data_IF_712502389127
#
_entry.id   IF_712502389127
#
_cell.length_a   1.000
_cell.length_b   1.000
_cell.length_c   1.000
_cell.angle_alpha   90.00
_cell.angle_beta   90.00
_cell.angle_gamma   90.00
#
_symmetry.space_group_name_H-M   'P 1'
#
loop_
_entity.id
_entity.type
_entity.pdbx_description
1 polymer ?
#
# COMPACT_ATOMS: atom_id res chain seq x y z
N UNK A 1 -15.01 41.95 68.36
CA UNK A 1 -15.86 40.96 68.08
C UNK A 1 -15.81 41.24 66.70
N UNK A 2 -14.50 41.34 65.86
CA UNK A 2 -14.58 41.81 64.59
C UNK A 2 -13.32 40.45 63.81
N UNK A 3 -13.20 39.23 64.63
CA UNK A 3 -12.13 38.70 63.64
C UNK A 3 -12.43 37.22 63.16
N UNK A 4 -13.54 36.46 63.79
CA UNK A 4 -14.27 35.91 63.05
C UNK A 4 -15.32 35.58 61.99
N UNK A 5 -15.62 36.25 61.83
CA UNK A 5 -16.55 36.75 60.57
C UNK A 5 -15.35 36.87 59.38
N UNK A 6 -14.19 37.06 59.19
CA UNK A 6 -13.07 37.18 58.21
C UNK A 6 -12.91 35.41 57.45
N UNK A 7 -12.68 34.72 58.07
CA UNK A 7 -12.59 33.07 57.88
C UNK A 7 -13.67 32.34 57.76
N UNK A 8 -14.81 32.72 58.02
CA UNK A 8 -15.95 32.10 57.08
C UNK A 8 -16.37 32.43 55.13
N UNK A 9 -16.00 33.78 55.13
CA UNK A 9 -15.88 34.06 53.71
C UNK A 9 -14.73 33.71 52.98
N UNK A 10 -13.56 33.12 53.76
CA UNK A 10 -12.64 32.59 52.34
C UNK A 10 -12.74 30.80 52.37
N UNK A 11 -14.00 30.26 52.80
CA UNK A 11 -13.87 29.27 52.73
C UNK A 11 -15.14 28.67 51.77
N UNK A 12 -15.95 29.43 50.99
CA UNK A 12 -16.81 29.39 50.50
C UNK A 12 -16.34 29.96 49.21
N UNK A 13 -15.56 30.34 48.98
CA UNK A 13 -14.62 30.94 47.53
C UNK A 13 -13.66 29.78 46.82
N UNK A 14 -13.57 28.75 47.58
CA UNK A 14 -12.65 27.52 47.42
C UNK A 14 -13.54 26.11 47.02
N UNK A 15 -14.76 26.04 47.04
CA UNK A 15 -15.42 25.14 46.34
C UNK A 15 -16.19 25.58 45.32
N UNK A 16 -16.50 26.73 44.79
CA UNK A 16 -16.98 27.11 43.23
C UNK A 16 -16.05 27.10 42.58
N UNK A 17 -14.69 26.61 42.47
CA UNK A 17 -14.02 26.62 41.05
C UNK A 17 -13.49 25.08 41.15
N UNK A 18 -13.61 24.07 41.31
CA UNK A 18 -13.76 22.36 41.05
C UNK A 18 -15.16 21.95 39.95
N UNK A 19 -15.93 22.71 39.96
CA UNK A 19 -17.69 22.36 39.47
C UNK A 19 -17.37 22.78 37.39
N UNK A 20 -16.21 23.79 37.52
CA UNK A 20 -15.80 24.10 36.32
C UNK A 20 -15.24 23.39 35.04
N UNK A 21 -14.26 21.92 35.68
CA UNK A 21 -14.02 20.56 34.62
C UNK A 21 -14.56 19.85 34.35
N UNK A 22 -15.93 19.72 34.46
CA UNK A 22 -17.07 18.55 33.61
C UNK A 22 -17.76 18.87 33.13
N UNK A 23 -16.95 18.97 31.47
CA UNK A 23 -17.35 18.80 30.48
C UNK A 23 -17.70 17.60 30.30
N UNK A 24 -18.39 16.88 30.99
CA UNK A 24 -18.79 15.27 30.54
C UNK A 24 -18.96 15.15 28.58
N UNK A 25 -18.25 15.05 28.00
CA UNK A 25 -18.34 14.06 27.30
C UNK A 25 -18.04 13.02 27.90
N UNK A 26 -19.03 12.16 28.12
CA UNK A 26 -19.16 10.51 28.62
C UNK A 26 -18.39 10.13 27.63
N UNK A 27 -17.36 8.99 28.09
CA UNK A 27 -16.47 7.97 27.47
C UNK A 27 -17.53 7.17 26.84
N UNK A 28 -17.59 6.93 25.70
CA UNK A 28 -18.44 5.66 24.85
C UNK A 28 -18.19 4.35 25.69
N UNK A 29 -18.93 4.28 26.76
CA UNK A 29 -19.01 2.86 27.41
C UNK A 29 -19.41 1.50 26.90
N UNK A 30 -19.93 1.79 25.60
CA UNK A 30 -20.77 0.83 24.65
C UNK A 30 -19.68 -0.50 24.45
N UNK A 31 -19.81 -1.42 25.35
CA UNK A 31 -18.41 -2.66 24.86
C UNK A 31 -18.45 -2.54 23.14
N UNK A 32 -16.99 -2.60 22.65
CA UNK A 32 -16.75 -2.76 21.77
C UNK A 32 -17.02 -3.69 21.01
N UNK A 33 -17.67 -3.94 19.94
CA UNK A 33 -17.44 -5.63 19.40
C UNK A 33 -16.39 -6.20 19.66
N UNK A 34 -16.33 -7.57 19.85
CA UNK A 34 -15.01 -8.21 19.56
C UNK A 34 -14.60 -8.24 18.86
N UNK A 35 -13.14 -8.20 17.76
CA UNK A 35 -12.89 -8.76 16.68
C UNK A 35 -12.02 -10.31 17.11
N UNK A 36 -12.79 -11.19 16.20
CA UNK A 36 -12.14 -12.49 16.54
C UNK A 36 -11.97 -13.26 15.35
N UNK A 37 -11.47 -12.56 14.00
CA UNK A 37 -10.74 -12.95 13.05
C UNK A 37 -10.37 -11.38 12.12
N UNK A 38 -9.31 -11.50 11.43
CA UNK A 38 -8.77 -10.47 10.65
C UNK A 38 -8.34 -11.49 9.67
N UNK A 39 -9.60 -10.62 8.49
CA UNK A 39 -9.01 -10.68 7.04
C UNK A 39 -7.97 -10.06 6.15
N UNK A 40 -7.29 -10.12 5.49
CA UNK A 40 -6.51 -9.02 4.49
C UNK A 40 -6.92 -9.60 2.86
N UNK A 41 -6.82 -8.77 2.29
CA UNK A 41 -6.43 -8.58 0.28
C UNK A 41 -5.98 -7.62 0.30
N UNK A 42 -4.91 -8.07 -0.59
CA UNK A 42 -3.87 -6.98 -1.08
C UNK A 42 -2.66 -8.09 -1.86
N UNK A 43 -1.84 -7.02 -1.98
CA UNK A 43 -0.23 -7.44 -2.45
C UNK A 43 0.45 -7.78 -1.83
N UNK A 44 1.88 -7.86 -2.39
CA UNK A 44 2.99 -7.82 -1.93
C UNK A 44 3.00 -7.38 -0.35
N UNK A 45 2.39 -6.25 -0.19
CA UNK A 45 3.07 -5.63 1.27
C UNK A 45 2.47 -6.21 2.74
N UNK A 46 1.10 -6.97 1.94
CA UNK A 46 0.10 -7.89 2.83
C UNK A 46 0.29 -9.12 2.82
N UNK A 47 0.94 -10.23 1.80
CA UNK A 47 0.97 -11.16 1.65
C UNK A 47 2.33 -11.77 3.11
N UNK A 48 1.28 -13.20 3.77
CA UNK A 48 1.68 -13.66 4.72
C UNK A 48 2.98 -14.97 4.11
N UNK A 49 2.36 -14.72 2.64
CA UNK A 49 4.16 -16.08 2.45
C UNK A 49 3.33 -16.90 1.44
N UNK A 50 2.74 -16.49 0.72
CA UNK A 50 1.89 -17.98 -0.19
C UNK A 50 2.84 -18.24 -1.14
N UNK A 51 4.18 -17.36 -1.86
CA UNK A 51 5.04 -18.12 -2.60
C UNK A 51 6.00 -18.33 -1.61
N UNK A 52 6.12 -18.95 -0.34
CA UNK A 52 6.95 -19.41 0.67
C UNK A 52 8.06 -18.33 1.70
N UNK A 53 8.21 -17.45 0.98
CA UNK A 53 8.33 -16.12 1.55
C UNK A 53 7.30 -14.79 1.77
N UNK A 54 7.90 -14.19 2.48
CA UNK A 54 7.54 -12.91 2.74
C UNK A 54 8.19 -11.71 1.97
N UNK A 55 7.80 -10.31 1.51
CA UNK A 55 8.30 -9.67 0.81
C UNK A 55 9.18 -8.48 1.71
N UNK A 56 9.99 -9.36 2.91
CA UNK A 56 10.99 -8.54 3.29
C UNK A 56 12.27 -9.36 3.52
N UNK A 57 12.93 -9.06 4.46
CA UNK A 57 13.97 -9.83 4.60
C UNK A 57 13.78 -10.89 5.20
N UNK A 58 14.48 -11.91 4.98
CA UNK A 58 13.78 -13.34 5.33
C UNK A 58 14.77 -13.80 6.64
N UNK A 59 14.00 -14.59 7.69
CA UNK A 59 14.59 -15.12 8.76
C UNK A 59 13.57 -14.37 10.18
N UNK A 60 14.20 -14.59 11.03
CA UNK A 60 13.74 -14.62 12.52
C UNK A 60 13.92 -13.28 13.37
N UNK A 61 12.97 -12.40 13.93
CA UNK A 61 13.41 -11.75 14.80
C UNK A 61 13.78 -12.10 16.30
N UNK A 62 15.23 -11.87 16.80
CA UNK A 62 15.76 -12.36 17.64
C UNK A 62 15.32 -12.29 18.95
N UNK A 63 14.42 -11.46 18.77
CA UNK A 63 13.47 -11.10 20.59
C UNK A 63 12.55 -12.26 20.38
N UNK A 64 11.77 -12.13 19.20
CA UNK A 64 10.82 -13.78 19.50
C UNK A 64 11.12 -15.16 19.39
N UNK A 65 12.08 -15.04 18.60
CA UNK A 65 12.31 -16.48 17.82
C UNK A 65 11.17 -16.63 16.39
N UNK A 66 10.57 -15.85 16.03
CA UNK A 66 9.23 -16.16 14.98
C UNK A 66 9.98 -15.47 13.87
N UNK A 67 9.18 -16.03 12.42
CA UNK A 67 9.38 -15.34 11.58
C UNK A 67 9.51 -13.46 11.63
N UNK A 68 10.01 -12.79 11.11
CA UNK A 68 9.66 -11.38 10.61
C UNK A 68 8.12 -11.39 9.87
N UNK A 69 7.38 -10.67 10.71
CA UNK A 69 5.97 -10.02 10.77
C UNK A 69 5.73 -9.11 9.71
N UNK A 70 5.10 -9.07 8.80
CA UNK A 70 4.48 -7.69 7.62
C UNK A 70 3.44 -7.06 8.01
N UNK A 71 2.80 -6.04 7.91
CA UNK A 71 2.20 -4.81 8.47
C UNK A 71 0.29 -5.85 8.96
N UNK A 72 0.26 -6.61 8.63
CA UNK A 72 -1.11 -7.12 8.65
C UNK A 72 -1.30 -8.40 9.81
N UNK A 73 -0.15 -8.87 9.89
CA UNK A 73 0.27 -10.02 10.76
C UNK A 73 0.41 -9.16 12.07
N UNK A 74 1.35 -8.25 12.16
CA UNK A 74 1.17 -7.23 13.17
C UNK A 74 0.17 -7.05 13.86
N UNK A 75 -0.95 -6.33 12.61
CA UNK A 75 -2.53 -6.28 13.48
C UNK A 75 -3.35 -7.33 14.23
N UNK A 76 -3.33 -8.10 13.00
CA UNK A 76 -3.24 -9.66 13.85
C UNK A 76 -3.02 -9.69 15.42
N UNK A 77 -1.80 -9.77 15.65
CA UNK A 77 -1.45 -10.16 16.74
C UNK A 77 -1.80 -9.40 17.86
N UNK A 78 -2.64 -8.17 17.91
CA UNK A 78 -3.18 -7.04 18.35
C UNK A 78 -4.40 -7.67 19.19
N UNK A 79 -5.10 -8.29 17.95
CA UNK A 79 -6.15 -9.04 18.53
C UNK A 79 -6.26 -10.64 18.95
N UNK A 80 -4.93 -10.90 18.92
CA UNK A 80 -4.43 -12.45 19.26
C UNK A 80 -5.03 -13.61 18.17
N UNK A 81 -5.01 -13.28 17.48
CA UNK A 81 -5.13 -14.07 15.86
C UNK A 81 -3.89 -14.13 14.97
N UNK A 82 -3.77 -14.93 14.11
CA UNK A 82 -2.77 -15.44 13.67
C UNK A 82 -3.19 -15.19 11.84
N UNK A 83 -2.35 -15.64 10.98
CA UNK A 83 -2.86 -14.88 9.62
C UNK A 83 -2.03 -15.96 8.79
N UNK A 84 -2.61 -17.12 8.08
CA UNK A 84 -2.02 -17.42 7.20
C UNK A 84 -2.42 -17.28 5.26
N UNK A 85 -1.69 -17.95 5.10
CA UNK A 85 -1.82 -17.32 3.30
C UNK A 85 -3.12 -18.42 2.56
N UNK A 86 -4.30 -17.86 2.45
CA UNK A 86 -5.31 -18.81 1.35
C UNK A 86 -5.10 -19.15 0.26
N UNK A 87 -3.84 -18.62 -0.64
CA UNK A 87 -3.41 -19.68 -1.45
C UNK A 87 -2.53 -20.27 -1.93
N UNK A 88 -2.76 -21.17 -2.55
CA UNK A 88 -1.43 -21.83 -3.13
C UNK A 88 -1.00 -21.39 -4.46
N UNK A 89 -0.26 -21.06 -4.87
CA UNK A 89 0.22 -20.88 -6.37
C UNK A 89 0.62 -22.08 -7.13
N UNK A 90 -0.10 -22.11 -8.18
CA UNK A 90 0.08 -23.49 -9.27
C UNK A 90 0.24 -23.21 -10.68
N UNK A 91 0.52 -21.70 -10.93
CA UNK A 91 0.88 -21.05 -11.44
C UNK A 91 1.23 -19.73 -11.42
N UNK A 92 1.87 -18.45 -12.43
CA UNK A 92 2.05 -17.42 -12.11
C UNK A 92 0.73 -16.81 -11.80
N UNK A 93 -0.68 -17.14 -12.50
CA UNK A 93 -1.48 -16.65 -12.38
C UNK A 93 -3.05 -17.52 -11.78
N UNK A 94 -2.46 -18.68 -11.78
CA UNK A 94 -3.31 -19.87 -11.04
C UNK A 94 -3.29 -19.95 -9.59
N UNK A 95 -4.34 -20.16 -8.85
CA UNK A 95 -3.88 -20.18 -7.47
C UNK A 95 -5.14 -21.63 -7.12
N UNK A 96 -5.07 -22.13 -6.02
CA UNK A 96 -5.68 -23.17 -5.49
C UNK A 96 -6.00 -22.52 -3.93
N UNK A 97 -7.16 -23.09 -3.33
CA UNK A 97 -6.96 -22.84 -1.78
C UNK A 97 -6.16 -23.79 -1.11
N UNK A 98 -5.33 -22.88 -0.21
CA UNK A 98 -4.41 -23.90 0.28
C UNK A 98 -4.52 -24.38 1.71
N UNK A 99 -6.02 -23.34 2.21
CA UNK A 99 -6.54 -23.59 3.79
C UNK A 99 -7.71 -23.05 3.66
N UNK A 100 -9.09 -23.53 4.42
CA UNK A 100 -9.87 -22.87 4.61
C UNK A 100 -9.92 -21.69 5.55
N UNK A 101 -9.28 -22.58 6.53
CA UNK A 101 -9.27 -21.46 7.71
C UNK A 101 -7.70 -20.24 7.92
N UNK A 102 -7.36 -20.19 7.03
CA UNK A 102 -6.37 -19.20 6.37
C UNK A 102 -7.18 -17.65 5.81
N UNK A 103 -7.11 -16.82 6.93
CA UNK A 103 -7.94 -15.29 5.80
C UNK A 103 -6.90 -14.31 5.56
N UNK A 104 -5.36 -14.90 5.13
CA UNK A 104 -5.01 -13.82 4.30
C UNK A 104 -5.36 -14.13 3.06
N UNK A 105 -5.87 -13.17 2.02
CA UNK A 105 -5.86 -13.81 0.65
C UNK A 105 -4.85 -12.78 -0.31
N UNK A 106 -4.31 -11.79 0.22
CA UNK A 106 -3.09 -11.68 -0.17
C UNK A 106 -2.08 -12.00 -1.06
N UNK A 107 -1.52 -11.42 -2.39
CA UNK A 107 -0.97 -12.38 -3.63
C UNK A 107 0.42 -11.44 -3.55
N UNK A 108 1.73 -11.60 -3.78
CA UNK A 108 2.87 -10.87 -4.01
C UNK A 108 2.27 -10.01 -5.46
N UNK A 109 2.64 -9.29 -5.86
CA UNK A 109 2.04 -8.37 -7.22
C UNK A 109 1.01 -8.23 -7.53
N UNK A 110 0.35 -8.84 -6.91
CA UNK A 110 -1.43 -8.60 -6.96
C UNK A 110 -1.64 -6.88 -7.48
N UNK A 111 -2.49 -6.91 -8.58
CA UNK A 111 -2.90 -5.74 -8.79
C UNK A 111 -4.63 -5.22 -8.81
N UNK A 112 -5.54 -4.38 -8.42
CA UNK A 112 -6.66 -4.37 -8.51
C UNK A 112 -7.42 -4.72 -9.79
N UNK A 113 -6.51 -4.10 -11.55
CA UNK A 113 -7.02 -4.79 -12.28
C UNK A 113 -5.91 -5.69 -12.98
N UNK A 114 -5.61 -6.91 -13.24
CA UNK A 114 -4.48 -7.07 -13.22
C UNK A 114 -4.60 -7.56 -15.03
N UNK A 115 -4.00 -7.03 -16.11
CA UNK A 115 -3.27 -6.95 -16.96
C UNK A 115 -2.84 -7.62 -17.57
N UNK A 116 -2.26 -8.65 -17.59
CA UNK A 116 -1.31 -9.51 -18.51
C UNK A 116 0.03 -8.82 -20.01
N UNK A 117 0.37 -10.12 -20.03
CA UNK A 117 1.06 -9.07 -21.17
C UNK A 117 0.64 -9.18 -22.51
N UNK A 118 -0.64 -9.73 -22.49
CA UNK A 118 -1.32 -9.98 -24.26
C UNK A 118 -2.37 -8.37 -23.95
N UNK A 119 -2.80 -7.86 -22.45
CA UNK A 119 -3.42 -7.05 -22.82
C UNK A 119 -4.61 -7.51 -22.15
N UNK A 120 -4.80 -8.68 -21.83
CA UNK A 120 -6.14 -9.31 -21.43
C UNK A 120 -6.01 -9.23 -19.67
N UNK A 121 -7.25 -8.58 -19.16
CA UNK A 121 -7.37 -9.12 -17.69
C UNK A 121 -8.06 -10.09 -17.35
N UNK A 122 -7.54 -10.49 -16.39
CA UNK A 122 -7.08 -11.65 -15.56
C UNK A 122 -8.09 -12.02 -14.40
N UNK A 123 -9.12 -12.50 -14.53
CA UNK A 123 -10.11 -12.83 -12.92
C UNK A 123 -9.35 -13.66 -12.57
N UNK A 124 -8.44 -13.60 -11.69
CA UNK A 124 -7.77 -14.72 -10.97
C UNK A 124 -7.57 -13.60 -9.30
N UNK A 125 -7.09 -14.58 -8.40
CA UNK A 125 -6.59 -13.99 -7.21
C UNK A 125 -5.45 -13.38 -7.35
N UNK A 126 -4.63 -12.69 -8.43
CA UNK A 126 -3.41 -11.70 -8.79
C UNK A 126 -4.44 -10.46 -8.80
N UNK A 127 -5.78 -10.45 -8.74
CA UNK A 127 -6.82 -9.47 -8.98
C UNK A 127 -6.86 -9.35 -7.24
N UNK A 128 -6.99 -7.84 -6.83
CA UNK A 128 -7.63 -7.53 -5.47
C UNK A 128 -9.02 -7.67 -5.15
N UNK A 129 -9.66 -7.69 -6.57
CA UNK A 129 -10.96 -7.59 -6.59
C UNK A 129 -11.48 -8.95 -6.49
N UNK A 130 -10.72 -10.13 -7.36
CA UNK A 130 -11.05 -11.37 -7.25
C UNK A 130 -10.74 -11.40 -5.45
N UNK A 131 -9.97 -11.16 -4.44
CA UNK A 131 -9.62 -11.55 -3.24
C UNK A 131 -10.59 -11.17 -2.70
N UNK A 132 -11.38 -9.83 -2.56
CA UNK A 132 -12.00 -9.40 -1.86
C UNK A 132 -13.34 -9.98 -2.29
N UNK A 133 -13.98 -10.41 -3.49
CA UNK A 133 -14.38 -11.42 -4.12
C UNK A 133 -14.66 -13.27 -3.07
N UNK A 134 -13.57 -13.36 -3.44
CA UNK A 134 -13.37 -14.54 -2.69
C UNK A 134 -13.21 -14.52 -0.72
N UNK A 135 -13.22 -13.64 -0.67
CA UNK A 135 -13.74 -13.73 1.10
C UNK A 135 -14.91 -13.16 1.41
N UNK A 136 -15.49 -12.29 0.56
CA UNK A 136 -16.95 -12.48 0.59
C UNK A 136 -17.55 -13.51 0.52
N UNK A 137 -17.13 -14.58 -0.79
CA UNK A 137 -17.91 -15.75 -0.71
C UNK A 137 -17.89 -16.99 0.67
N UNK A 138 -16.59 -16.67 1.08
CA UNK A 138 -16.28 -17.41 2.31
C UNK A 138 -17.00 -16.64 3.83
N UNK A 139 -17.33 -15.64 3.41
CA UNK A 139 -18.49 -15.17 4.69
C UNK A 139 -17.54 -14.08 5.47
N UNK A 140 -18.22 -13.01 5.86
CA UNK A 140 -17.71 -11.95 6.57
C UNK A 140 -18.71 -11.63 7.53
N UNK A 141 -18.46 -10.94 8.54
CA UNK A 141 -18.87 -11.09 9.59
C UNK A 141 -18.89 -9.70 10.61
N UNK A 142 -19.93 -8.94 11.00
CA UNK A 142 -19.57 -8.07 12.29
C UNK A 142 -18.46 -7.92 13.15
N UNK A 143 -18.13 -9.30 13.37
CA UNK A 143 -16.72 -9.70 14.23
C UNK A 143 -15.27 -9.42 13.63
N UNK A 144 -15.35 -9.67 12.08
CA UNK A 144 -14.18 -9.29 11.25
C UNK A 144 -13.57 -7.85 11.42
N UNK A 145 -12.42 -7.72 11.30
CA UNK A 145 -11.64 -6.94 11.34
C UNK A 145 -10.95 -6.92 9.64
N UNK A 146 -11.45 -6.54 8.44
CA UNK A 146 -11.04 -6.90 7.32
C UNK A 146 -9.76 -5.51 6.73
N UNK A 147 -8.90 -5.48 6.17
CA UNK A 147 -7.33 -5.10 6.14
C UNK A 147 -6.98 -5.14 4.40
N UNK A 148 -7.23 -4.12 3.88
CA UNK A 148 -7.11 -4.18 2.68
C UNK A 148 -6.08 -3.28 2.53
N UNK A 149 -4.89 -3.44 0.93
CA UNK A 149 -4.07 -2.56 0.15
C UNK A 149 -4.56 -2.81 -1.48
N UNK A 150 -3.56 -2.26 -1.85
CA UNK A 150 -3.58 -2.49 -3.32
C UNK A 150 -3.45 -0.77 -4.25
N UNK A 151 -3.28 -1.37 -5.42
CA UNK A 151 -2.82 -0.10 -6.65
C UNK A 151 -1.60 0.42 -6.74
N UNK A 152 -0.85 0.11 -5.63
CA UNK A 152 0.52 0.32 -6.37
C UNK A 152 1.26 -0.22 -7.44
N UNK A 153 0.77 -1.44 -7.65
CA UNK A 153 1.14 -2.47 -9.03
C UNK A 153 0.52 -1.78 -10.22
N UNK A 154 -0.47 -1.62 -10.10
CA UNK A 154 -1.72 -0.41 -11.24
C UNK A 154 -0.60 0.51 -11.89
N UNK A 155 -0.52 1.62 -10.30
CA UNK A 155 0.16 2.42 -11.01
C UNK A 155 1.99 2.24 -11.46
N UNK A 156 2.45 1.69 -10.64
CA UNK A 156 3.42 0.75 -11.53
C UNK A 156 3.42 0.12 -12.88
N UNK A 157 2.58 -0.44 -12.84
CA UNK A 157 2.74 -1.14 -14.26
C UNK A 157 1.67 0.27 -15.60
N UNK A 158 1.14 1.11 -15.25
CA UNK A 158 0.38 2.03 -16.07
C UNK A 158 1.75 2.44 -16.77
N UNK A 159 2.79 3.61 -15.51
CA UNK A 159 4.05 4.25 -15.74
C UNK A 159 4.20 3.33 -16.80
N UNK A 160 4.96 1.98 -16.68
CA UNK A 160 6.22 1.30 -17.11
C UNK A 160 5.25 1.06 -18.69
N UNK A 161 4.00 1.02 -18.87
CA UNK A 161 3.64 1.02 -20.31
C UNK A 161 3.80 2.41 -20.87
N UNK A 162 3.49 3.13 -20.20
CA UNK A 162 3.77 4.48 -21.19
C UNK A 162 4.72 4.72 -21.23
N UNK A 163 6.31 4.65 -20.61
CA UNK A 163 7.42 4.94 -20.41
C UNK A 163 8.18 3.62 -21.70
N UNK A 164 7.73 2.63 -21.79
CA UNK A 164 7.86 1.60 -22.62
C UNK A 164 7.49 1.97 -24.06
N UNK A 165 6.19 2.60 -24.15
CA UNK A 165 5.74 3.11 -25.23
C UNK A 165 6.89 4.54 -25.74
N UNK A 166 6.52 5.42 -24.90
CA UNK A 166 7.33 6.71 -25.62
C UNK A 166 9.07 6.29 -25.63
N UNK A 167 9.47 5.35 -25.02
CA UNK A 167 10.59 4.73 -25.59
C UNK A 167 10.75 4.11 -26.94
N UNK A 168 10.07 3.39 -27.43
CA UNK A 168 10.25 2.77 -28.30
C UNK A 168 9.57 3.59 -29.64
N UNK A 169 8.50 4.74 -29.51
CA UNK A 169 8.53 5.54 -30.53
C UNK A 169 9.45 6.67 -30.86
N UNK A 170 10.01 7.03 -29.50
CA UNK A 170 11.30 7.58 -29.63
C UNK A 170 12.27 6.97 -30.82
N UNK A 171 12.82 5.84 -30.39
CA UNK A 171 13.68 5.25 -31.12
C UNK A 171 13.30 4.81 -32.42
N UNK A 172 11.61 4.46 -32.90
CA UNK A 172 11.46 4.52 -34.13
C UNK A 172 11.24 5.57 -35.15
N UNK A 173 11.35 6.99 -34.30
CA UNK A 173 11.06 8.00 -34.72
C UNK A 173 13.34 8.51 -35.42
N UNK A 174 13.82 7.67 -34.80
CA UNK A 174 15.53 8.13 -35.14
C UNK A 174 15.93 6.78 -35.94
N UNK A 175 15.41 5.94 -35.78
CA UNK A 175 16.07 4.82 -36.62
C UNK A 175 14.82 4.52 -38.04
N UNK A 176 13.87 4.60 -38.08
CA UNK A 176 12.79 4.72 -39.65
C UNK A 176 13.27 3.42 -39.15
N UNK A 177 13.42 2.12 -38.63
CA UNK A 177 13.49 1.17 -38.83
C UNK A 177 12.13 -0.14 -39.12
N UNK A 178 11.89 -0.52 -39.75
CA UNK A 178 10.41 -1.45 -39.52
C UNK A 178 10.23 -2.47 -38.57
N UNK A 179 11.67 -2.83 -37.82
CA UNK A 179 11.46 -3.44 -36.62
C UNK A 179 11.14 -2.95 -35.50
N UNK A 180 11.91 -1.61 -35.23
CA UNK A 180 11.46 -0.60 -33.92
C UNK A 180 9.71 0.04 -34.40
N UNK A 181 10.15 0.14 -35.55
CA UNK A 181 8.40 0.59 -35.82
C UNK A 181 7.45 -0.66 -35.48
N UNK A 182 7.46 -1.71 -35.63
CA UNK A 182 6.77 -3.27 -35.14
C UNK A 182 6.55 -3.02 -33.48
N UNK A 183 7.75 -2.52 -32.96
CA UNK A 183 7.90 -2.44 -31.31
C UNK A 183 7.03 -1.31 -30.94
N UNK A 184 7.40 -0.35 -31.29
CA UNK A 184 6.47 1.02 -31.06
C UNK A 184 4.80 0.79 -31.33
N UNK A 185 4.55 -0.31 -32.11
CA UNK A 185 3.37 -0.31 -32.37
C UNK A 185 2.58 -1.50 -31.35
N UNK A 186 3.55 -2.37 -31.14
CA UNK A 186 3.36 -3.69 -29.89
C UNK A 186 3.31 -2.94 -28.89
N UNK A 187 3.63 -2.19 -28.33
CA UNK A 187 4.06 -1.22 -26.89
C UNK A 187 2.50 -0.18 -27.21
N UNK A 188 2.09 0.45 -28.28
CA UNK A 188 1.18 1.56 -28.23
C UNK A 188 -0.53 0.28 -27.79
N UNK A 189 -0.30 -1.18 -28.50
CA UNK A 189 -1.14 -1.62 -28.66
C UNK A 189 -1.67 -1.62 -26.94
N UNK A 190 -0.43 -2.68 -26.55
CA UNK A 190 -0.84 -2.79 -25.01
C UNK A 190 -1.12 -1.66 -24.08
N UNK A 191 -0.48 -0.55 -24.54
CA UNK A 191 -1.24 0.60 -23.28
C UNK A 191 -2.79 0.72 -23.78
N UNK A 192 -2.91 0.75 -24.89
CA UNK A 192 -3.91 1.23 -25.26
C UNK A 192 -5.39 -0.20 -24.73
N UNK A 193 -5.01 -1.40 -24.69
CA UNK A 193 -5.32 -2.41 -24.06
C UNK A 193 -5.71 -2.47 -22.55
N UNK A 194 -3.98 -1.82 -22.11
CA UNK A 194 -4.36 -1.59 -20.61
C UNK A 194 -5.36 -0.37 -19.99
N UNK A 195 -5.37 0.65 -20.28
CA UNK A 195 -6.29 1.69 -20.43
C UNK A 195 -7.99 1.47 -20.87
N UNK A 196 -8.14 1.09 -21.90
CA UNK A 196 -9.60 -0.12 -22.56
C UNK A 196 -9.95 -0.51 -21.02
N UNK A 197 -9.19 -0.96 -20.66
CA UNK A 197 -9.60 -2.67 -19.34
C UNK A 197 -10.65 -2.01 -18.24
N UNK A 198 -10.49 -0.26 -18.69
CA UNK A 198 -11.35 0.61 -17.27
C UNK A 198 -11.63 1.62 -17.76
N UNK A 199 -11.25 1.90 -19.22
CA UNK A 199 -11.98 3.17 -19.53
C UNK A 199 -12.58 2.76 -21.01
N UNK A 200 -14.09 3.47 -21.26
CA UNK A 200 -14.78 3.14 -22.17
C UNK A 200 -14.08 3.38 -23.45
N UNK A 201 -14.14 2.96 -24.87
CA UNK A 201 -13.84 3.33 -26.14
C UNK A 201 -13.55 4.35 -26.41
N UNK A 202 -14.93 4.89 -26.55
CA UNK A 202 -15.12 6.55 -27.50
C UNK A 202 -14.35 7.70 -26.29
N UNK A 203 -14.58 7.55 -24.98
CA UNK A 203 -13.99 7.91 -23.60
C UNK A 203 -12.12 8.24 -24.20
N UNK A 204 -11.78 7.11 -24.37
CA UNK A 204 -10.10 6.76 -24.16
C UNK A 204 -9.55 7.03 -25.97
N UNK A 205 -10.62 6.88 -26.74
CA UNK A 205 -10.19 7.65 -28.37
C UNK A 205 -10.13 8.64 -28.45
N UNK A 206 -11.37 9.23 -27.32
CA UNK A 206 -10.84 11.04 -27.48
C UNK A 206 -9.95 11.59 -26.70
N UNK A 207 -9.61 10.77 -25.89
CA UNK A 207 -8.49 11.24 -24.96
C UNK A 207 -6.90 11.32 -26.06
N UNK A 208 -7.08 9.60 -26.18
CA UNK A 208 -5.88 9.26 -27.13
C UNK A 208 -5.44 10.20 -28.22
N UNK A 209 -6.48 10.84 -28.77
CA UNK A 209 -6.07 12.06 -29.89
C UNK A 209 -6.06 13.42 -29.18
N UNK A 210 -5.33 13.91 -28.17
CA UNK A 210 -5.33 14.88 -27.75
C UNK A 210 -3.46 14.16 -27.52
N UNK A 211 -2.79 13.41 -27.97
CA UNK A 211 -1.36 12.90 -27.49
C UNK A 211 -0.64 12.69 -26.54
N UNK A 212 -0.05 13.39 -25.90
CA UNK A 212 0.62 13.48 -24.46
C UNK A 212 -0.24 13.72 -23.29
N UNK A 213 -0.90 14.70 -23.83
CA UNK A 213 -2.20 15.28 -22.80
C UNK A 213 -2.80 14.46 -22.65
N UNK A 214 -3.18 13.76 -23.24
CA UNK A 214 -4.31 12.40 -23.74
C UNK A 214 -4.34 11.50 -22.72
N UNK A 215 -3.01 11.30 -23.05
CA UNK A 215 -2.30 10.20 -22.33
C UNK A 215 -2.14 10.16 -20.51
N UNK A 216 -1.64 11.05 -20.53
CA UNK A 216 -1.54 12.08 -18.82
C UNK A 216 -3.03 11.93 -17.77
N UNK A 217 -4.29 12.53 -19.35
CA UNK A 217 -5.60 12.15 -18.19
C UNK A 217 -6.24 10.96 -18.48
N UNK A 218 -5.61 10.08 -19.12
CA UNK A 218 -6.63 8.51 -19.63
C UNK A 218 -5.55 8.12 -18.29
N UNK A 219 -4.35 8.14 -17.67
CA UNK A 219 -4.16 7.47 -17.02
C UNK A 219 -4.42 7.83 -15.86
N UNK A 220 -4.82 9.20 -15.64
CA UNK A 220 -5.71 9.59 -13.96
C UNK A 220 -7.14 8.96 -14.24
N UNK A 221 -8.02 9.14 -15.29
CA UNK A 221 -8.95 8.33 -15.49
C UNK A 221 -9.20 6.95 -15.55
N UNK A 222 -8.03 6.12 -15.25
CA UNK A 222 -8.07 5.11 -15.14
C UNK A 222 -7.94 4.76 -13.84
N UNK A 223 -6.43 5.26 -12.60
CA UNK A 223 -6.76 5.51 -11.33
C UNK A 223 -7.52 5.62 -10.78
N UNK A 224 -8.35 6.55 -10.88
CA UNK A 224 -9.84 7.23 -10.71
C UNK A 224 -10.37 5.72 -10.40
N UNK A 225 -10.79 4.96 -11.67
CA UNK A 225 -12.07 4.27 -12.06
C UNK A 225 -11.77 3.05 -11.36
N UNK A 226 -10.43 2.55 -11.06
CA UNK A 226 -9.79 1.56 -9.86
C UNK A 226 -10.01 2.19 -8.71
N UNK A 227 -10.23 3.19 -8.12
CA UNK A 227 -10.62 3.40 -6.74
C UNK A 227 -12.25 3.31 -6.52
N UNK A 228 -12.49 3.55 -7.74
CA UNK A 228 -14.59 3.96 -7.72
C UNK A 228 -14.69 2.35 -7.43
N UNK A 229 -13.87 1.29 -8.28
CA UNK A 229 -14.17 -0.06 -8.44
C UNK A 229 -14.22 -0.94 -7.19
N UNK A 230 -12.71 -0.31 -6.47
CA UNK A 230 -12.43 -0.97 -5.20
C UNK A 230 -13.64 -0.78 -3.97
N UNK A 231 -13.45 1.15 -3.88
CA UNK A 231 -14.36 1.18 -2.98
C UNK A 231 -16.23 0.39 -3.50
N UNK A 232 -16.61 0.08 -4.60
CA UNK A 232 -17.76 -0.45 -5.65
C UNK A 232 -17.94 -2.03 -4.57
N UNK A 233 -16.43 -3.18 -4.70
CA UNK A 233 -16.26 -4.48 -4.03
C UNK A 233 -15.99 -3.99 -3.15
N UNK A 234 -15.77 -3.42 -1.96
CA UNK A 234 -15.72 -3.31 -0.18
C UNK A 234 -17.03 -3.53 0.12
N UNK A 235 -18.39 -2.35 -0.76
CA UNK A 235 -19.45 -2.23 -0.25
C UNK A 235 -20.38 -3.58 -0.78
N UNK A 236 -20.14 -4.23 -1.74
CA UNK A 236 -20.89 -4.96 -2.30
C UNK A 236 -21.09 -6.42 -2.42
N UNK A 237 -19.35 -6.76 -1.67
CA UNK A 237 -18.92 -7.95 -1.49
C UNK A 237 -18.29 -7.93 -0.26
N UNK A 238 -18.18 -7.00 0.99
CA UNK A 238 -17.67 -6.91 2.13
C UNK A 238 -19.25 -6.34 3.25
N UNK A 239 -19.16 -5.17 2.84
CA UNK A 239 -20.05 -4.22 3.70
C UNK A 239 -22.01 -4.88 3.77
N UNK A 240 -22.13 -5.27 2.51
CA UNK A 240 -23.52 -5.61 2.09
C UNK A 240 -23.42 -6.79 3.18
N UNK A 241 -22.64 -7.73 2.81
CA UNK A 241 -22.69 -9.13 3.79
C UNK A 241 -22.12 -9.20 5.35
N UNK A 242 -22.63 -7.99 5.68
CA UNK A 242 -22.21 -8.24 7.06
C UNK A 242 -21.34 -7.22 7.60
N UNK A 243 -19.85 -7.33 6.99
CA UNK A 243 -18.73 -6.43 7.71
C UNK A 243 -19.32 -5.31 8.03
N UNK A 244 -18.49 -4.94 9.17
CA UNK A 244 -18.43 -3.42 9.90
C UNK A 244 -17.07 -2.72 10.21
N UNK A 245 -16.19 -3.28 9.98
CA UNK A 245 -14.76 -2.77 10.02
C UNK A 245 -13.88 -3.20 9.11
N UNK A 246 -13.46 -2.47 7.85
CA UNK A 246 -12.72 -2.03 7.06
C UNK A 246 -11.01 -0.78 6.66
N UNK A 247 -10.15 -1.78 7.08
CA UNK A 247 -9.15 -0.49 7.18
C UNK A 247 -8.56 -0.42 5.80
N UNK A 248 -8.67 0.27 4.84
CA UNK A 248 -8.06 0.15 3.62
C UNK A 248 -6.83 1.47 3.29
N UNK A 249 -5.64 0.90 3.10
CA UNK A 249 -4.44 1.75 2.86
C UNK A 249 -4.91 2.09 1.43
N UNK A 250 -4.29 3.81 1.37
CA UNK A 250 -4.23 4.49 0.22
C UNK A 250 -2.89 4.29 -0.30
N UNK A 251 -2.62 4.36 -1.81
CA UNK A 251 -1.24 4.04 -2.50
C UNK A 251 -0.20 4.70 -1.48
N UNK A 252 1.20 4.53 -1.22
CA UNK A 252 2.29 5.17 -1.05
C UNK A 252 2.38 5.80 -2.53
N UNK A 253 3.22 7.26 -1.60
CA UNK A 253 4.62 7.93 -2.94
C UNK A 253 5.48 7.28 -3.47
N UNK A 254 5.13 6.18 -4.22
CA UNK A 254 5.91 4.87 -4.66
C UNK A 254 6.94 5.45 -5.56
N UNK A 255 7.38 6.33 -6.42
CA UNK A 255 8.17 7.32 -6.89
C UNK A 255 9.05 7.57 -5.98
N UNK A 256 8.72 7.60 -5.12
CA UNK A 256 10.18 7.90 -3.62
C UNK A 256 10.57 6.38 -3.56
N UNK A 257 10.18 5.30 -3.57
CA UNK A 257 10.89 4.30 -3.72
C UNK A 257 12.65 3.87 -4.61
N UNK A 258 13.36 3.09 -4.16
CA UNK A 258 14.42 2.97 -4.94
C UNK A 258 14.36 2.50 -6.32
N UNK A 259 13.51 1.74 -6.80
CA UNK A 259 12.65 1.10 -8.07
C UNK A 259 12.66 2.26 -8.82
N UNK A 260 12.11 3.42 -8.28
CA UNK A 260 11.57 4.39 -8.88
C UNK A 260 12.44 5.55 -9.03
N UNK A 261 13.00 6.00 -8.24
CA UNK A 261 14.13 7.08 -7.79
C UNK A 261 15.45 6.37 -8.71
N UNK A 262 15.30 5.31 -8.93
CA UNK A 262 16.22 4.66 -10.68
C UNK A 262 16.27 4.72 -12.08
N UNK A 263 14.77 4.57 -11.90
CA UNK A 263 14.24 5.68 -13.04
C UNK A 263 14.41 6.72 -13.87
N UNK A 264 13.92 7.13 -12.87
CA UNK A 264 13.80 8.69 -12.95
C UNK A 264 15.19 9.13 -12.89
N UNK A 265 16.14 8.35 -12.58
CA UNK A 265 17.94 9.07 -12.98
C UNK A 265 18.02 8.75 -14.09
N UNK A 266 17.37 8.05 -14.39
CA UNK A 266 17.93 7.00 -15.64
C UNK A 266 17.29 8.20 -16.59
N UNK A 267 16.09 8.27 -16.91
CA UNK A 267 15.36 9.61 -17.50
C UNK A 267 16.26 10.31 -17.66
N UNK A 268 16.14 10.93 -16.54
CA UNK A 268 17.61 12.43 -16.31
C UNK A 268 18.43 12.70 -17.44
N UNK A 269 19.58 11.22 -16.79
CA UNK A 269 20.62 11.21 -17.83
C UNK A 269 20.15 10.98 -19.06
N UNK A 270 19.41 10.18 -19.88
CA UNK A 270 18.80 9.58 -20.91
C UNK A 270 18.47 11.13 -22.23
N UNK A 271 17.28 11.97 -20.73
CA UNK A 271 16.30 12.62 -21.88
C UNK A 271 16.44 14.20 -20.97
N UNK A 272 17.29 14.57 -20.14
CA UNK A 272 17.66 15.49 -19.19
C UNK A 272 16.85 15.52 -17.78
N UNK A 273 16.66 16.59 -17.01
CA UNK A 273 16.30 16.78 -15.84
C UNK A 273 14.92 16.92 -15.56
N UNK A 274 14.85 17.76 -16.41
CA UNK A 274 13.07 18.48 -16.87
C UNK A 274 12.42 17.08 -17.07
N UNK A 275 12.71 16.26 -17.91
CA UNK A 275 11.95 15.04 -18.55
C UNK A 275 11.46 14.26 -17.13
N UNK A 276 12.63 13.98 -16.16
CA UNK A 276 12.58 13.32 -15.13
C UNK A 276 11.87 13.46 -14.22
N UNK A 277 11.86 14.94 -13.92
CA UNK A 277 10.63 16.02 -13.31
C UNK A 277 9.10 15.28 -13.85
N UNK A 278 8.65 15.40 -15.26
CA UNK A 278 7.48 15.67 -15.55
C UNK A 278 7.52 14.20 -15.28
N UNK A 279 8.10 13.10 -15.71
CA UNK A 279 7.35 11.55 -15.21
C UNK A 279 7.58 11.32 -13.72
N UNK A 280 7.95 11.74 -12.77
CA UNK A 280 7.51 12.18 -11.86
C UNK A 280 6.95 12.56 -10.86
N UNK A 281 6.22 13.55 -11.53
CA UNK A 281 4.92 14.52 -11.02
C UNK A 281 3.51 13.70 -11.85
N UNK A 282 4.03 13.24 -12.90
CA UNK A 282 3.02 12.07 -13.50
C UNK A 282 2.92 11.08 -12.86
N UNK A 283 3.40 10.40 -12.26
CA UNK A 283 3.38 8.95 -11.43
C UNK A 283 2.47 9.71 -9.88
N UNK A 284 3.18 10.43 -9.72
CA UNK A 284 2.77 11.65 -8.86
C UNK A 284 1.31 11.75 -8.33
N UNK A 285 0.77 12.99 -9.66
CA UNK A 285 -0.62 12.65 -10.05
C UNK A 285 -1.43 11.82 -9.95
N UNK A 286 -0.94 10.70 -10.86
CA UNK A 286 -1.71 8.99 -11.09
C UNK A 286 -2.23 8.70 -9.39
N UNK A 287 -1.19 8.30 -9.14
CA UNK A 287 -1.30 8.33 -7.33
C UNK A 287 -2.70 8.74 -6.99
N UNK A 288 -2.26 10.21 -6.59
CA UNK A 288 -3.08 11.14 -6.08
C UNK A 288 -4.63 10.76 -6.14
N UNK A 289 -4.38 10.83 -7.57
CA UNK A 289 -6.09 10.75 -8.55
C UNK A 289 -6.93 9.27 -7.71
N UNK A 290 -5.95 8.27 -7.76
CA UNK A 290 -6.68 7.42 -6.90
C UNK A 290 -6.78 7.79 -5.29
N UNK A 291 -5.91 8.02 -4.72
CA UNK A 291 -5.90 8.28 -3.20
C UNK A 291 -7.25 9.33 -2.77
N UNK A 292 -7.21 10.50 -3.49
CA UNK A 292 -8.50 11.32 -3.58
C UNK A 292 -9.74 10.33 -3.80
N UNK A 293 -9.60 9.50 -5.15
CA UNK A 293 -11.08 9.14 -5.44
C UNK A 293 -11.38 8.35 -4.05
N UNK A 294 -10.84 7.48 -4.18
CA UNK A 294 -10.73 6.41 -2.78
C UNK A 294 -11.01 7.10 -1.73
N UNK A 295 -10.70 7.95 -1.35
CA UNK A 295 -10.82 9.04 -0.26
C UNK A 295 -12.36 9.37 -0.09
N UNK A 296 -12.85 9.68 -1.36
CA UNK A 296 -14.07 10.52 -1.57
C UNK A 296 -15.30 9.25 -1.81
N UNK A 297 -14.85 8.17 -2.22
CA UNK A 297 -15.60 6.90 -2.24
C UNK A 297 -15.63 6.05 -0.85
N UNK A 298 -15.26 6.04 0.01
CA UNK A 298 -15.31 5.76 1.12
C UNK A 298 -16.26 6.51 2.22
N UNK A 299 -15.73 8.23 1.76
CA UNK A 299 -17.06 9.20 2.21
C UNK A 299 -16.66 9.22 3.56
N UNK A 300 -17.87 9.48 4.51
CA UNK A 300 -18.37 9.15 5.86
C UNK A 300 -18.75 8.32 6.36
N UNK A 301 -18.52 6.91 5.44
CA UNK A 301 -19.16 5.63 6.07
C UNK A 301 -18.15 5.36 7.62
N UNK A 302 -18.65 5.32 8.77
CA UNK A 302 -17.72 4.84 9.88
C UNK A 302 -17.50 3.56 10.14
N UNK A 303 -17.96 2.62 8.99
CA UNK A 303 -17.37 1.24 9.06
C UNK A 303 -16.06 1.27 7.78
N UNK A 304 -15.51 2.31 7.46
CA UNK A 304 -14.39 2.31 6.34
C UNK A 304 -13.10 3.87 7.49
N UNK A 305 -12.07 3.05 7.53
CA UNK A 305 -10.98 3.28 7.63
C UNK A 305 -10.43 3.87 6.62
N UNK A 306 -10.20 4.79 5.89
CA UNK A 306 -9.46 4.70 4.96
C UNK A 306 -7.61 5.34 5.65
N UNK A 307 -6.86 4.29 5.91
CA UNK A 307 -5.28 4.46 6.07
C UNK A 307 -4.70 5.33 5.12
N UNK A 308 -3.72 6.78 5.64
CA UNK A 308 -3.12 7.56 4.84
C UNK A 308 -1.42 7.02 4.94
N UNK A 309 -1.13 6.35 4.45
CA UNK A 309 -0.01 5.88 3.99
C UNK A 309 0.43 6.53 3.22
N UNK A 310 -0.01 7.35 2.39
CA UNK A 310 0.66 8.18 1.26
C UNK A 310 1.80 9.26 2.01
N UNK A 311 0.95 9.91 3.02
CA UNK A 311 1.16 10.92 3.49
C UNK A 311 2.72 10.29 4.92
N UNK A 312 2.19 9.99 5.23
CA UNK A 312 3.45 9.05 6.48
C UNK A 312 4.68 8.29 5.32
N UNK A 313 4.15 7.87 4.44
CA UNK A 313 5.59 7.34 3.74
C UNK A 313 6.58 8.35 3.23
N UNK A 314 5.73 9.52 2.80
CA UNK A 314 6.48 10.50 2.37
C UNK A 314 7.47 11.34 3.54
N UNK A 315 6.66 11.37 4.62
CA UNK A 315 7.24 11.67 6.26
C UNK A 315 8.09 10.81 6.38
N UNK A 316 8.46 9.72 6.15
CA UNK A 316 9.60 8.85 6.44
C UNK A 316 10.50 8.75 5.77
N UNK A 317 10.52 8.79 4.23
CA UNK A 317 11.13 9.40 3.65
C UNK A 317 11.99 10.46 3.61
N UNK A 318 11.16 11.58 3.90
CA UNK A 318 11.45 13.03 4.11
C UNK A 318 12.28 13.65 4.99
N UNK A 319 12.09 12.53 6.65
CA UNK A 319 12.96 12.98 7.82
C UNK A 319 12.94 11.29 8.33
N UNK A 320 13.73 10.72 7.71
CA UNK A 320 14.01 9.36 8.20
C UNK A 320 14.33 9.62 10.11
N UNK A 321 15.31 10.30 10.04
CA UNK A 321 15.60 10.31 11.64
C UNK A 321 14.63 10.25 12.55
N UNK A 322 13.46 11.25 12.22
CA UNK A 322 12.13 11.39 13.28
C UNK A 322 11.66 9.68 13.06
N UNK A 323 11.61 9.29 12.36
CA UNK A 323 11.34 7.18 12.46
C UNK A 323 12.49 6.50 13.13
N UNK A 324 13.78 7.00 13.39
CA UNK A 324 14.42 6.00 13.14
C UNK A 324 14.85 5.51 12.58
N UNK A 325 14.75 6.06 11.43
CA UNK A 325 15.24 5.15 10.13
C UNK A 325 16.98 5.71 10.12
N UNK A 326 18.21 5.13 9.61
CA UNK A 326 19.56 5.29 9.30
C UNK A 326 19.29 5.65 7.52
N UNK A 327 18.85 4.93 6.86
CA UNK A 327 18.64 5.25 5.25
C UNK A 327 17.23 4.50 4.74
N UNK A 328 16.72 5.67 3.85
CA UNK A 328 15.45 5.79 3.64
C UNK A 328 15.62 6.05 1.77
N UNK A 329 17.17 5.38 1.25
CA UNK A 329 17.16 5.54 -0.27
C UNK A 329 17.69 4.25 -0.98
N UNK A 330 18.42 3.69 -0.15
CA UNK A 330 18.93 2.02 -0.39
C UNK A 330 18.42 1.00 0.01
N UNK A 331 17.89 0.10 -0.75
CA UNK A 331 17.84 -1.04 -0.32
C UNK A 331 19.00 -2.12 0.44
N UNK A 332 18.51 -2.03 1.63
CA UNK A 332 19.56 -3.27 2.37
C UNK A 332 19.66 -4.54 1.48
N UNK A 333 19.25 -5.31 1.00
CA UNK A 333 19.31 -6.23 -0.18
C UNK A 333 20.59 -6.01 -1.29
N UNK A 334 20.19 -4.54 -1.84
CA UNK A 334 21.51 -4.72 -2.56
C UNK A 334 22.93 -4.32 -2.51
N UNK A 335 22.70 -4.66 -1.18
CA UNK A 335 24.39 -4.40 -0.93
C UNK A 335 25.26 -5.66 -0.58
N UNK A 336 24.19 -6.79 -0.47
CA UNK A 336 24.90 -8.26 -0.69
C UNK A 336 24.40 -8.58 -2.08
N UNK A 337 24.17 -7.74 -2.92
CA UNK A 337 24.12 -8.11 -4.82
C UNK A 337 22.96 -8.92 -4.76
N UNK A 338 21.76 -8.51 -4.62
CA UNK A 338 20.34 -8.73 -5.03
C UNK A 338 19.50 -7.84 -4.52
N UNK A 339 18.14 -8.16 -5.31
CA UNK A 339 17.11 -7.51 -5.67
C UNK A 339 15.71 -8.37 -4.97
N UNK A 340 16.56 -10.10 -5.17
CA UNK A 340 15.33 -11.18 -4.82
C UNK A 340 15.34 -10.98 -3.11
N UNK A 341 14.14 -11.12 -2.67
CA UNK A 341 13.68 -11.05 -1.03
C UNK A 341 13.83 -12.53 -0.94
N UNK A 342 13.72 -13.76 -1.50
CA UNK A 342 13.64 -15.41 -0.99
C UNK A 342 15.23 -15.42 -0.82
N UNK A 343 16.19 -14.70 -1.61
CA UNK A 343 17.75 -14.94 -1.70
C UNK A 343 18.21 -13.60 -0.13
N UNK A 344 17.66 -12.84 0.08
CA UNK A 344 17.43 -12.03 1.35
C UNK A 344 17.35 -12.29 2.66
N UNK A 345 18.23 -12.61 3.37
CA UNK A 345 18.34 -12.99 5.02
C UNK A 345 18.85 -12.23 5.72
N UNK A 346 18.51 -12.25 6.87
CA UNK A 346 18.97 -11.53 7.73
C UNK A 346 20.37 -11.94 8.40
N UNK A 347 20.75 -13.09 8.32
CA UNK A 347 22.15 -13.68 8.24
C UNK A 347 22.93 -13.34 7.26
N UNK A 348 22.61 -13.41 6.16
CA UNK A 348 23.53 -13.06 4.90
C UNK A 348 24.16 -11.52 5.12
N UNK A 349 22.42 -10.45 5.45
CA UNK A 349 22.78 -8.81 5.04
C UNK A 349 23.77 -8.96 6.76
N UNK A 350 23.53 -9.60 8.18
CA UNK A 350 24.32 -8.97 8.95
C UNK A 350 26.14 -9.82 9.39
N UNK A 351 26.15 -10.49 8.13
CA UNK A 351 27.54 -11.27 7.89
C UNK A 351 28.16 -10.42 6.47
N UNK A 352 27.31 -9.55 6.20
CA UNK A 352 28.03 -8.84 4.76
C UNK A 352 28.08 -7.30 5.66
N UNK A 353 28.97 -6.83 6.06
CA UNK A 353 28.84 -5.13 6.61
C UNK A 353 29.69 -4.39 5.62
N UNK A 354 29.00 -3.13 4.60
CA UNK A 354 29.34 -2.33 3.98
C UNK A 354 29.98 -1.70 4.40
N UNK A 355 30.87 -1.39 3.43
CA UNK A 355 31.70 0.18 3.61
C UNK A 355 30.71 1.12 4.19
N UNK A 356 31.09 1.63 5.16
CA UNK A 356 30.49 3.23 6.44
C UNK A 356 29.89 2.45 7.22
N UNK A 357 29.47 0.88 7.62
CA UNK A 357 28.59 0.36 8.42
C UNK A 357 29.55 -0.55 9.66
N UNK A 358 29.37 -0.24 11.00
CA UNK A 358 30.00 -0.71 12.01
C UNK A 358 29.01 -1.77 12.49
N UNK A 359 28.23 -1.89 12.28
CA UNK A 359 27.18 -3.11 13.31
C UNK A 359 26.81 -3.62 11.95
N UNK A 360 26.67 -5.74 12.79
CA UNK A 360 26.17 -6.28 12.37
C UNK A 360 24.43 -5.92 11.37
N UNK A 361 24.11 -5.02 12.55
CA UNK A 361 22.53 -4.72 12.21
C UNK A 361 22.56 -3.81 12.17
N UNK A 362 23.65 -3.33 11.05
CA UNK A 362 22.92 -2.10 9.98
C UNK A 362 21.68 -1.75 9.30
N UNK A 363 21.68 -3.00 8.66
CA UNK A 363 20.55 -3.49 8.01
C UNK A 363 19.33 -2.97 8.03
N UNK A 364 19.09 -3.03 9.76
CA UNK A 364 17.53 -3.00 11.02
C UNK A 364 16.67 -2.07 10.59
N UNK A 365 17.24 -0.72 11.04
CA UNK A 365 17.17 0.55 10.87
C UNK A 365 17.19 1.09 8.99
N UNK A 366 17.39 0.50 7.78
CA UNK A 366 16.59 0.86 6.85
C UNK A 366 14.96 0.76 6.51
N UNK A 367 14.77 1.70 5.57
CA UNK A 367 13.30 1.67 4.93
C UNK A 367 13.33 0.59 3.78
N UNK A 368 14.11 0.28 3.14
CA UNK A 368 14.05 -0.96 2.37
C UNK A 368 14.86 -1.88 2.60
N UNK A 369 14.14 -3.20 2.46
CA UNK A 369 14.78 -4.73 2.05
C UNK A 369 15.28 -4.42 0.57
N UNK A 370 14.26 -4.68 -0.26
CA UNK A 370 14.78 -4.57 -1.47
C UNK A 370 14.29 -2.98 -2.36
N UNK A 371 14.64 -3.14 -4.05
CA UNK A 371 14.38 -1.83 -4.37
C UNK A 371 12.36 -1.55 -4.15
N UNK A 372 11.88 -2.12 -4.24
CA UNK A 372 10.20 -1.84 -3.47
C UNK A 372 9.66 -1.95 -2.23
N UNK A 373 10.05 -3.00 -1.59
CA UNK A 373 9.30 -3.19 -0.55
C UNK A 373 10.26 -3.34 1.05
N UNK A 374 9.33 -3.26 2.35
CA UNK A 374 10.00 -2.51 3.39
C UNK A 374 11.09 -3.36 4.33
N UNK A 375 11.83 -3.22 5.31
CA UNK A 375 12.44 -4.12 5.67
C UNK A 375 11.62 -4.39 7.02
N UNK A 376 11.54 -5.29 7.83
CA UNK A 376 10.65 -5.87 8.87
C UNK A 376 10.80 -4.33 9.89
N UNK A 377 11.37 -3.34 9.94
CA UNK A 377 11.36 -2.00 10.71
C UNK A 377 10.36 -1.21 10.38
N UNK A 378 10.56 -1.60 8.60
CA UNK A 378 9.73 -0.57 7.86
C UNK A 378 7.73 -0.81 7.62
N UNK A 379 7.98 -1.99 8.30
CA UNK A 379 6.68 -3.36 8.28
C UNK A 379 6.10 -2.92 9.49
N UNK A 380 7.18 -2.90 10.56
CA UNK A 380 6.41 -2.22 12.35
C UNK A 380 6.00 -0.85 12.00
N UNK A 381 6.93 0.09 11.21
CA UNK A 381 6.27 1.70 11.44
C UNK A 381 4.79 1.19 10.30
N UNK A 382 4.64 0.72 9.40
CA UNK A 382 2.98 0.52 8.56
C UNK A 382 2.14 0.05 9.55
N UNK A 383 2.57 -1.39 10.53
CA UNK A 383 1.74 -1.61 11.54
C UNK A 383 1.33 -0.82 12.43
N UNK A 384 1.99 0.02 13.15
CA UNK A 384 1.91 1.62 14.15
C UNK A 384 0.89 2.48 13.18
N UNK A 385 0.89 2.59 11.95
CA UNK A 385 0.31 3.74 11.41
C UNK A 385 -1.16 3.50 11.65
N UNK A 386 -1.74 2.10 11.06
CA UNK A 386 -2.79 1.41 10.99
C UNK A 386 -3.28 1.50 12.62
N UNK A 387 -2.94 0.78 13.27
CA UNK A 387 -3.01 0.98 14.86
C UNK A 387 -3.29 2.08 15.22
N UNK A 388 -2.73 2.95 14.97
CA UNK A 388 -3.32 4.59 14.83
C UNK A 388 -4.61 5.09 14.23
N UNK A 389 -5.14 4.90 13.50
CA UNK A 389 -6.17 4.91 12.43
C UNK A 389 -6.99 3.98 13.24
N UNK A 390 -7.11 2.54 13.48
CA UNK A 390 -8.39 1.83 14.08
C UNK A 390 -8.09 2.17 15.43
N UNK A 391 -7.45 2.69 16.08
CA UNK A 391 -7.85 3.43 17.57
C UNK A 391 -8.59 4.65 16.79
N UNK A 392 -8.52 5.66 16.04
CA UNK A 392 -9.26 7.01 16.27
C UNK A 392 -10.31 6.39 15.29
N UNK A 393 -10.39 4.99 14.87
CA UNK A 393 -11.82 5.10 14.39
C UNK A 393 -12.96 3.92 15.45
N UNK A 394 -11.99 4.12 16.24
CA UNK A 394 -12.19 3.22 17.64
C UNK A 394 -12.60 1.64 17.85
N UNK A 395 -11.56 1.49 16.90
CA UNK A 395 -11.79 -0.45 16.43
C UNK A 395 -10.45 -0.79 17.57
N UNK A 396 -9.42 -0.08 18.01
CA UNK A 396 -8.48 -0.91 18.78
C UNK A 396 -8.62 -0.66 20.19
#
# INVERSE_FOLDING_TARGET
>A
MTSKLKLLAAAMATVGLLAACGGGGGADTTPKAKVTSVKVMGDSLSDSGTFGYKFTVQGNDPTTGKPYLVWPERIADLYSTSLCPHYKPTSQTTFVTASAGCTNYAIGGAQINYVDASGQVVNSPVSVLQQIKDAGAAGVSANDLILIDGGANDAAALITAVLTYQSAAATYAVTGSPADGAKAQAAQKYLQAFLASKIDTATLTGLLAQGTDGIVKAGGLYMQTLARNLAASMQSELLAKGATRIAVLNIPAIQMTPRFTTVLAQIAQAQGTAASKQAEALLDGWVNAFNATLKAAAGNDSRIAVVDFYTEFKSQISDPAAYKFTNATVAACSKIGTDELSACSADKLSANIPQGETSPDWWKSYVFANSFHPTPYGYQQMGQLVSRSLAQAGWL
#
